data_IF_391925490594
#
_entry.id   IF_391925490594
#
_cell.length_a   1.000
_cell.length_b   1.000
_cell.length_c   1.000
_cell.angle_alpha   90.00
_cell.angle_beta   90.00
_cell.angle_gamma   90.00
#
_symmetry.space_group_name_H-M   'P 1'
#
loop_
_entity.id
_entity.type
_entity.pdbx_description
1 polymer ?
#
# COMPACT_ATOMS: atom_id res chain seq x y z
N UNK A 1 8.52 -16.93 27.68
CA UNK A 1 8.56 -15.78 27.53
C UNK A 1 9.62 -15.46 27.11
N UNK A 2 10.36 -14.41 26.37
CA UNK A 2 11.02 -14.02 26.01
C UNK A 2 10.90 -12.10 26.20
N UNK A 3 11.92 -11.82 27.30
CA UNK A 3 12.30 -10.46 27.49
C UNK A 3 13.49 -9.70 26.72
N UNK A 4 13.36 -9.04 25.76
CA UNK A 4 14.41 -8.42 25.14
C UNK A 4 14.67 -6.99 25.65
N UNK A 5 15.73 -6.41 25.21
CA UNK A 5 15.76 -5.12 25.43
C UNK A 5 15.80 -4.18 24.07
N UNK A 6 15.56 -2.78 23.84
CA UNK A 6 15.61 -2.53 22.93
C UNK A 6 16.90 -2.55 21.61
N UNK A 7 18.38 -2.81 22.31
CA UNK A 7 19.31 -3.37 21.71
C UNK A 7 19.18 -4.64 20.91
N UNK A 8 18.40 -5.45 21.74
CA UNK A 8 18.46 -7.12 20.77
C UNK A 8 17.49 -7.13 19.66
N UNK A 9 16.95 -6.13 19.30
CA UNK A 9 15.61 -6.26 18.24
C UNK A 9 16.16 -5.20 17.42
N UNK A 10 15.29 -5.05 15.67
CA UNK A 10 15.54 -4.18 14.94
C UNK A 10 13.96 -3.55 14.95
N UNK A 11 13.83 -2.40 14.82
CA UNK A 11 12.39 -1.50 14.47
C UNK A 11 12.46 -1.75 13.06
N UNK A 12 11.51 -1.48 12.12
CA UNK A 12 11.28 -1.60 10.54
C UNK A 12 9.77 -1.22 10.48
N UNK A 13 9.51 -0.61 9.21
CA UNK A 13 7.94 -0.35 8.71
C UNK A 13 7.86 -2.18 8.10
N UNK A 14 6.31 -2.36 8.39
CA UNK A 14 5.69 -3.35 8.43
C UNK A 14 4.53 -2.95 7.84
N UNK A 15 3.74 -3.41 6.26
CA UNK A 15 2.23 -3.08 6.37
C UNK A 15 1.85 -4.74 6.49
N UNK A 16 0.36 -4.14 7.48
CA UNK A 16 -0.22 -5.39 7.73
C UNK A 16 -1.34 -5.22 6.18
N UNK A 17 -1.39 -6.33 5.51
CA UNK A 17 -2.03 -6.85 4.29
C UNK A 17 -3.80 -6.85 4.58
N UNK A 18 -4.01 -7.03 5.81
CA UNK A 18 -5.46 -6.92 6.26
C UNK A 18 -5.90 -5.68 6.40
N UNK A 19 -5.48 -4.85 6.73
CA UNK A 19 -5.79 -3.39 6.47
C UNK A 19 -6.56 -2.94 5.41
N UNK A 20 -7.52 -2.26 5.66
CA UNK A 20 -8.07 -1.20 4.01
C UNK A 20 -7.69 -0.34 3.60
N UNK A 21 -6.66 -0.18 4.26
CA UNK A 21 -5.50 1.15 4.36
C UNK A 21 -4.16 0.04 4.50
N UNK A 22 -3.34 0.07 3.45
CA UNK A 22 -1.85 -0.06 3.83
C UNK A 22 -0.86 1.27 4.38
N UNK A 23 -1.20 1.39 5.42
CA UNK A 23 -0.30 2.32 6.15
C UNK A 23 0.67 1.42 6.99
N UNK A 24 1.89 2.20 6.72
CA UNK A 24 2.60 1.08 7.40
C UNK A 24 2.89 1.76 8.71
N UNK A 25 2.99 0.54 9.60
CA UNK A 25 3.25 0.30 11.23
C UNK A 25 4.63 0.14 11.33
N UNK A 26 5.21 0.72 12.70
CA UNK A 26 6.09 0.02 13.28
C UNK A 26 6.04 -1.69 13.81
N UNK A 27 7.29 -2.07 13.05
CA UNK A 27 6.98 -3.96 13.52
C UNK A 27 8.57 -3.68 14.15
N UNK A 28 8.98 -4.74 14.67
CA UNK A 28 10.33 -5.36 15.17
C UNK A 28 10.27 -6.71 14.25
N UNK A 29 11.40 -6.47 13.76
CA UNK A 29 12.27 -7.73 13.49
C UNK A 29 13.00 -8.49 14.44
N UNK A 30 13.26 -9.82 14.60
CA UNK A 30 13.63 -10.74 15.06
C UNK A 30 13.85 -12.16 15.05
N UNK A 31 14.84 -12.83 14.74
CA UNK A 31 15.04 -14.17 14.03
C UNK A 31 14.44 -14.30 13.19
N UNK A 32 14.41 -13.68 11.87
CA UNK A 32 13.49 -13.31 11.03
C UNK A 32 12.00 -13.37 10.70
N UNK A 33 11.34 -13.08 12.23
CA UNK A 33 9.88 -12.94 12.03
C UNK A 33 9.48 -11.36 12.25
N UNK A 34 8.51 -11.37 11.72
CA UNK A 34 7.86 -9.48 12.41
C UNK A 34 6.62 -9.96 13.49
N UNK A 35 7.17 -8.73 14.12
CA UNK A 35 5.91 -9.00 15.33
C UNK A 35 5.34 -7.53 15.28
N UNK A 36 4.08 -7.61 15.70
CA UNK A 36 3.19 -6.08 15.67
C UNK A 36 2.98 -5.64 17.40
N UNK A 37 3.02 -4.65 17.46
CA UNK A 37 2.98 -4.17 18.87
C UNK A 37 1.50 -4.31 19.28
N UNK A 38 1.00 -5.35 20.35
CA UNK A 38 -0.22 -5.80 20.81
C UNK A 38 -0.43 -4.54 22.42
N UNK A 39 0.48 -4.05 23.11
CA UNK A 39 -0.18 -3.64 24.58
C UNK A 39 1.21 -2.65 24.55
N UNK A 40 1.43 -2.05 25.33
CA UNK A 40 2.08 -0.97 26.13
C UNK A 40 1.90 -0.76 27.90
N UNK A 41 2.96 -1.03 29.11
CA UNK A 41 2.72 -0.83 30.10
C UNK A 41 3.43 0.03 30.36
N UNK A 42 3.51 1.36 31.43
CA UNK A 42 4.09 1.71 31.99
C UNK A 42 4.86 0.96 32.84
N UNK A 43 6.19 1.28 33.42
CA UNK A 43 7.73 0.37 33.96
C UNK A 43 6.84 -0.34 35.63
N UNK A 44 6.35 0.65 36.07
CA UNK A 44 5.72 0.05 37.20
C UNK A 44 4.75 -1.01 37.18
N UNK A 45 4.61 -1.63 35.92
CA UNK A 45 3.20 -2.29 35.69
C UNK A 45 3.76 -3.81 35.27
N UNK A 46 5.16 -3.98 35.31
CA UNK A 46 5.32 -5.14 34.94
C UNK A 46 4.81 -6.60 35.48
N UNK A 47 4.39 -6.83 36.52
CA UNK A 47 3.67 -7.61 36.44
C UNK A 47 2.65 -8.26 35.77
N UNK A 48 2.05 -6.62 35.56
CA UNK A 48 0.69 -7.34 34.39
C UNK A 48 1.10 -7.49 32.67
N UNK A 49 2.25 -6.47 32.41
CA UNK A 49 2.86 -7.37 31.36
C UNK A 49 3.55 -9.06 30.81
N UNK A 50 3.63 -9.15 32.22
CA UNK A 50 4.30 -10.79 32.17
C UNK A 50 3.25 -11.29 31.62
N UNK A 51 1.94 -11.02 33.08
CA UNK A 51 0.83 -11.89 32.96
C UNK A 51 0.14 -11.65 31.47
N UNK A 52 -0.07 -10.78 30.73
CA UNK A 52 -0.63 -10.70 29.42
C UNK A 52 0.37 -11.59 28.71
N UNK A 53 1.48 -11.62 28.75
CA UNK A 53 2.38 -12.15 27.56
C UNK A 53 2.63 -13.86 28.35
N UNK A 54 1.96 -14.05 29.21
CA UNK A 54 2.06 -15.65 29.78
C UNK A 54 0.72 -16.21 28.96
N UNK A 55 -0.48 -15.24 29.49
CA UNK A 55 -1.76 -15.70 28.69
C UNK A 55 -1.61 -15.79 27.36
N UNK A 56 -0.96 -14.88 26.17
CA UNK A 56 -0.93 -15.15 25.14
C UNK A 56 -0.10 -16.43 24.71
N UNK A 57 0.93 -16.32 25.08
CA UNK A 57 2.05 -17.82 24.87
C UNK A 57 1.22 -18.90 25.47
N UNK A 58 0.37 -19.01 25.79
CA UNK A 58 -0.68 -20.39 26.20
C UNK A 58 -0.94 -20.86 24.79
N UNK A 59 -1.39 -20.41 23.99
CA UNK A 59 -1.37 -20.84 22.73
C UNK A 59 -0.18 -21.06 22.04
N UNK A 60 0.30 -21.75 21.89
CA UNK A 60 1.52 -22.66 20.85
C UNK A 60 1.71 -21.72 19.91
N UNK A 61 0.81 -21.58 19.07
CA UNK A 61 0.70 -20.73 17.99
C UNK A 61 1.15 -19.49 18.36
N UNK A 62 0.56 -19.19 19.18
CA UNK A 62 1.24 -17.31 19.28
C UNK A 62 2.25 -17.16 20.03
N UNK A 63 3.65 -16.58 19.12
CA UNK A 63 4.55 -16.33 19.65
C UNK A 63 4.62 -14.62 20.00
N UNK A 64 4.89 -14.12 21.29
CA UNK A 64 5.28 -12.87 22.01
C UNK A 64 6.59 -12.95 22.73
N UNK A 65 6.97 -11.95 22.21
CA UNK A 65 8.14 -10.96 22.56
C UNK A 65 7.58 -10.26 23.64
N UNK A 66 8.02 -9.63 25.08
CA UNK A 66 8.30 -8.56 25.78
C UNK A 66 9.32 -7.61 25.48
N UNK A 67 9.71 -6.37 25.10
CA UNK A 67 10.68 -5.59 25.07
C UNK A 67 10.55 -4.67 26.19
N UNK A 68 11.56 -4.18 26.55
CA UNK A 68 11.94 -3.91 28.14
C UNK A 68 12.40 -2.18 27.72
N UNK A 69 11.93 -1.01 27.25
CA UNK A 69 12.03 0.22 27.04
C UNK A 69 12.63 0.56 27.80
N UNK A 70 13.40 2.17 27.94
CA UNK A 70 13.54 3.29 29.28
C UNK A 70 12.59 3.29 29.88
N UNK A 71 11.05 3.54 29.49
CA UNK A 71 10.19 3.91 30.36
C UNK A 71 9.14 3.06 30.38
N UNK A 72 8.90 1.87 29.78
CA UNK A 72 7.96 1.66 29.61
C UNK A 72 8.34 -0.43 29.55
N UNK A 73 7.12 -1.37 29.51
CA UNK A 73 7.58 -2.55 28.69
C UNK A 73 6.17 -2.15 27.69
N UNK A 74 6.69 -3.20 26.62
CA UNK A 74 5.60 -3.67 25.23
C UNK A 74 5.52 -4.87 24.96
N UNK A 75 4.66 -4.99 24.63
CA UNK A 75 4.36 -7.01 24.63
C UNK A 75 3.98 -6.45 23.10
N UNK A 76 4.69 -7.80 22.01
CA UNK A 76 4.70 -7.85 20.73
C UNK A 76 4.50 -9.19 20.63
N UNK A 77 3.18 -9.28 19.43
CA UNK A 77 3.38 -10.42 18.75
C UNK A 77 3.58 -10.94 17.22
N UNK A 78 4.20 -11.99 17.30
CA UNK A 78 4.28 -12.47 15.44
C UNK A 78 3.10 -12.27 14.88
N UNK A 79 3.10 -12.12 13.88
CA UNK A 79 2.27 -11.95 12.27
C UNK A 79 2.64 -12.41 11.55
N UNK A 80 2.69 -13.42 10.78
CA UNK A 80 3.40 -14.15 9.70
C UNK A 80 2.54 -13.05 8.59
N UNK A 81 1.38 -12.59 8.58
CA UNK A 81 0.92 -12.03 7.44
C UNK A 81 1.23 -10.65 7.56
N UNK A 82 2.19 -10.52 8.17
CA UNK A 82 2.93 -8.58 8.24
C UNK A 82 4.27 -8.84 6.92
N UNK A 83 4.43 -8.04 6.30
CA UNK A 83 5.74 -7.72 5.28
C UNK A 83 6.31 -6.35 5.69
N UNK A 84 7.96 -7.12 5.67
CA UNK A 84 8.24 -5.56 5.53
C UNK A 84 7.84 -4.33 4.42
N UNK A 85 8.08 -3.03 4.70
CA UNK A 85 8.03 -2.25 4.15
C UNK A 85 9.00 -1.71 3.68
N UNK A 86 9.90 -2.25 2.84
CA UNK A 86 11.42 -0.88 2.21
C UNK A 86 10.94 -0.02 1.63
N UNK A 87 10.84 0.59 2.51
CA UNK A 87 11.10 2.30 2.30
C UNK A 87 12.41 2.87 1.24
N UNK A 88 13.20 2.02 1.03
CA UNK A 88 14.24 2.17 -0.54
C UNK A 88 13.12 1.73 -1.62
N UNK A 89 13.00 0.16 -1.57
CA UNK A 89 12.57 0.06 -2.79
C UNK A 89 10.46 0.83 -3.14
N UNK A 90 10.20 1.28 -1.97
CA UNK A 90 9.12 2.38 -2.36
C UNK A 90 9.43 3.50 -3.04
N UNK A 91 10.82 3.98 -3.10
CA UNK A 91 11.73 5.34 -3.14
C UNK A 91 12.10 5.26 -4.58
N UNK A 92 12.18 3.76 -4.97
CA UNK A 92 13.19 3.78 -6.11
C UNK A 92 12.04 3.22 -7.32
N UNK A 93 10.51 2.82 -6.59
CA UNK A 93 9.76 2.75 -7.56
C UNK A 93 9.50 4.15 -7.71
N UNK A 94 8.85 4.56 -6.72
CA UNK A 94 8.39 6.11 -7.43
C UNK A 94 9.38 6.80 -8.31
N UNK A 95 10.76 6.79 -8.19
CA UNK A 95 11.41 7.33 -8.94
C UNK A 95 11.34 7.05 -10.22
N UNK A 96 11.31 5.53 -10.44
CA UNK A 96 10.88 5.26 -11.78
C UNK A 96 9.40 5.52 -12.31
N UNK A 97 8.35 5.39 -11.55
CA UNK A 97 7.42 6.20 -12.24
C UNK A 97 7.67 7.64 -12.46
N UNK A 98 8.09 8.58 -12.19
CA UNK A 98 8.51 10.23 -12.13
C UNK A 98 9.72 9.94 -13.37
N UNK A 99 9.96 8.98 -13.69
CA UNK A 99 11.22 9.53 -15.23
C UNK A 99 9.82 8.68 -16.17
N UNK A 100 9.52 8.17 -16.10
CA UNK A 100 8.27 8.11 -17.38
C UNK A 100 7.82 9.08 -17.83
N UNK A 101 8.04 9.21 -19.60
CA UNK A 101 8.03 10.35 -20.23
C UNK A 101 5.96 10.32 -20.67
N UNK A 102 5.29 10.96 -19.54
CA UNK A 102 4.16 11.23 -19.99
C UNK A 102 3.56 11.33 -21.66
N UNK A 103 4.33 11.87 -21.89
CA UNK A 103 3.40 12.05 -23.76
C UNK A 103 3.62 11.12 -24.46
N UNK A 104 4.94 10.36 -24.00
CA UNK A 104 4.77 9.44 -25.29
C UNK A 104 4.44 7.97 -24.85
N UNK A 105 3.77 7.87 -23.06
CA UNK A 105 3.25 6.90 -22.79
C UNK A 105 1.45 7.02 -22.95
N UNK A 106 1.27 8.34 -23.24
CA UNK A 106 -0.21 8.88 -23.74
C UNK A 106 -0.15 8.52 -25.37
N UNK A 107 1.12 9.05 -26.35
CA UNK A 107 0.87 8.04 -27.54
C UNK A 107 0.80 6.70 -27.30
N UNK A 108 1.26 6.18 -27.05
CA UNK A 108 0.94 4.48 -26.85
C UNK A 108 0.08 4.34 -26.50
N UNK A 109 -0.75 4.86 -25.41
CA UNK A 109 -1.95 4.42 -24.77
C UNK A 109 -3.50 4.49 -25.95
N UNK A 110 -3.04 5.52 -26.71
CA UNK A 110 -3.79 5.53 -28.00
C UNK A 110 -3.40 4.73 -29.16
N UNK A 111 -2.49 3.78 -29.12
CA UNK A 111 -1.83 3.25 -30.45
C UNK A 111 -2.54 1.55 -30.82
N UNK A 112 -2.56 0.92 -31.39
CA UNK A 112 -2.22 -0.59 -31.86
C UNK A 112 -2.05 -1.22 -30.48
N UNK A 113 -3.08 -2.04 -29.61
CA UNK A 113 -2.42 -2.56 -28.39
C UNK A 113 -2.44 -1.60 -27.17
N UNK A 114 -2.64 -0.52 -26.98
CA UNK A 114 -3.26 0.52 -26.14
C UNK A 114 -4.26 0.42 -25.37
N UNK A 115 -4.81 1.41 -24.49
CA UNK A 115 -6.06 0.91 -23.83
C UNK A 115 -7.12 1.30 -24.42
N UNK A 116 -8.01 0.52 -24.28
CA UNK A 116 -9.71 0.75 -24.79
C UNK A 116 -10.40 1.92 -24.52
N UNK A 117 -10.29 2.89 -25.87
CA UNK A 117 -10.99 4.03 -26.00
C UNK A 117 -12.31 3.53 -26.85
N UNK A 118 -13.34 4.30 -25.85
CA UNK A 118 -14.48 3.84 -26.98
C UNK A 118 -15.66 4.46 -26.33
N UNK A 119 -17.04 4.99 -27.24
CA UNK A 119 -17.91 5.35 -26.83
C UNK A 119 -18.65 4.52 -25.86
N UNK A 120 -19.25 5.13 -24.65
CA UNK A 120 -19.98 3.88 -23.95
C UNK A 120 -21.72 4.50 -23.07
N UNK A 121 -22.46 4.13 -22.97
CA UNK A 121 -23.32 4.54 -22.15
C UNK A 121 -23.77 4.03 -20.63
N UNK A 122 -23.97 5.52 -19.90
CA UNK A 122 -24.16 4.92 -18.17
C UNK A 122 -25.33 5.70 -18.05
N UNK A 123 -26.56 5.36 -17.50
CA UNK A 123 -27.46 5.79 -16.74
C UNK A 123 -28.16 7.20 -17.22
N UNK A 124 -28.06 6.25 -18.74
CA UNK A 124 -29.31 7.44 -19.57
C UNK A 124 -27.78 8.16 -20.20
N UNK A 125 -27.17 8.56 -20.05
CA UNK A 125 -25.65 9.66 -20.28
C UNK A 125 -24.93 8.90 -21.49
N UNK A 126 -24.63 9.59 -22.04
CA UNK A 126 -23.36 9.45 -23.25
C UNK A 126 -22.13 9.53 -23.29
N UNK A 127 -21.04 9.12 -23.24
CA UNK A 127 -19.52 9.47 -22.58
C UNK A 127 -19.07 9.23 -23.93
N UNK A 128 -18.68 9.45 -25.06
CA UNK A 128 -17.58 9.60 -25.99
C UNK A 128 -16.42 9.59 -25.78
N UNK A 129 -15.33 8.46 -26.57
CA UNK A 129 -13.88 8.73 -26.36
C UNK A 129 -13.56 8.17 -25.03
N UNK A 130 -14.06 7.21 -24.11
CA UNK A 130 -13.55 7.11 -22.66
C UNK A 130 -12.96 6.18 -22.69
N UNK A 131 -12.16 6.03 -21.83
CA UNK A 131 -11.44 4.60 -20.90
C UNK A 131 -11.99 4.14 -20.06
N UNK A 132 -11.93 2.70 -19.21
CA UNK A 132 -11.87 2.64 -18.01
C UNK A 132 -10.67 2.42 -16.87
N UNK A 133 -11.08 2.97 -15.70
CA UNK A 133 -10.28 2.96 -15.05
C UNK A 133 -9.30 1.63 -14.40
N UNK A 134 -9.95 0.24 -14.26
CA UNK A 134 -9.84 -0.60 -14.61
C UNK A 134 -8.83 -1.25 -16.03
N UNK A 135 -9.38 -1.10 -16.54
CA UNK A 135 -9.05 -1.60 -17.93
C UNK A 135 -7.28 -0.70 -18.26
N UNK A 136 -7.71 0.45 -17.60
CA UNK A 136 -6.00 1.12 -17.58
C UNK A 136 -5.31 0.76 -17.21
N UNK A 137 -5.70 0.37 -15.37
CA UNK A 137 -4.94 0.33 -14.68
C UNK A 137 -4.04 -1.39 -15.36
N UNK A 138 -5.00 -2.10 -15.52
CA UNK A 138 -4.32 -3.31 -16.19
C UNK A 138 -3.26 -3.23 -16.84
N UNK A 139 -3.51 -2.44 -18.28
CA UNK A 139 -2.56 -2.46 -19.04
C UNK A 139 -1.41 -1.50 -18.79
N UNK A 140 -1.50 -0.66 -17.73
CA UNK A 140 -0.16 -0.01 -16.59
C UNK A 140 1.14 -0.83 -16.48
N UNK A 141 0.01 -1.56 -15.47
CA UNK A 141 0.84 -2.77 -14.52
C UNK A 141 1.34 -3.86 -15.70
N UNK A 142 0.91 -4.63 -16.80
CA UNK A 142 1.22 -5.19 -17.85
C UNK A 142 2.08 -4.82 -18.50
N UNK A 143 2.57 -3.39 -18.62
CA UNK A 143 3.47 -2.74 -19.77
C UNK A 143 4.77 -2.39 -18.86
N UNK A 144 4.34 -2.07 -17.71
CA UNK A 144 5.81 -1.66 -16.34
C UNK A 144 6.04 -2.13 -15.37
N UNK A 145 5.17 -3.88 -15.54
CA UNK A 145 5.12 -4.41 -14.54
C UNK A 145 5.03 -4.12 -12.70
N UNK A 146 4.41 -2.85 -12.78
CA UNK A 146 4.04 -2.29 -11.70
C UNK A 146 2.76 -2.98 -10.72
N UNK A 147 3.32 -2.85 -9.79
CA UNK A 147 1.85 -2.97 -8.88
C UNK A 147 0.66 -2.17 -9.08
N UNK A 148 -1.07 -2.99 -8.91
CA UNK A 148 -1.95 -2.14 -8.99
C UNK A 148 -1.63 -0.63 -8.29
N UNK A 149 -1.07 -0.59 -7.11
CA UNK A 149 -1.48 0.37 -6.51
C UNK A 149 0.01 1.20 -7.30
N UNK A 150 0.76 0.83 -7.86
CA UNK A 150 1.62 1.76 -8.22
C UNK A 150 1.39 2.36 -9.86
N UNK A 151 0.71 1.67 -10.48
CA UNK A 151 0.05 1.84 -11.30
C UNK A 151 -1.25 2.99 -11.37
N UNK A 152 -1.94 2.62 -10.29
CA UNK A 152 -3.14 4.11 -10.06
C UNK A 152 -2.47 5.21 -9.67
N UNK A 153 -1.33 5.32 -8.97
CA UNK A 153 -0.11 6.42 -8.84
C UNK A 153 -0.08 7.32 -10.23
N UNK A 154 0.67 6.22 -10.96
CA UNK A 154 0.77 6.80 -12.82
C UNK A 154 -0.15 7.34 -13.31
N UNK A 155 -1.27 6.70 -13.17
CA UNK A 155 -3.05 7.00 -13.45
C UNK A 155 -2.98 8.24 -12.86
N UNK A 156 -2.93 8.34 -11.49
CA UNK A 156 -3.30 10.14 -10.82
C UNK A 156 -2.34 10.91 -11.55
N UNK A 157 -1.35 10.67 -11.38
CA UNK A 157 -0.12 11.58 -12.37
C UNK A 157 -0.60 11.93 -13.69
N UNK A 158 -0.94 11.48 -14.62
CA UNK A 158 -1.48 11.61 -15.64
C UNK A 158 -2.52 12.83 -15.41
N UNK A 159 -3.56 12.52 -14.73
CA UNK A 159 -4.50 13.59 -14.41
C UNK A 159 -4.05 14.74 -13.64
N UNK A 160 -3.44 15.11 -12.85
CA UNK A 160 -2.01 15.64 -12.21
C UNK A 160 -1.87 16.47 -13.23
N UNK A 161 -1.20 16.40 -14.52
CA UNK A 161 -0.01 16.89 -15.43
C UNK A 161 -1.30 17.29 -16.33
N UNK A 162 -2.43 16.76 -16.61
CA UNK A 162 -3.93 17.61 -16.99
C UNK A 162 -3.50 17.11 -18.62
N UNK A 163 -3.48 15.29 -18.70
CA UNK A 163 -3.06 14.89 -19.97
C UNK A 163 -4.73 14.17 -19.87
N UNK A 164 -5.17 13.70 -18.86
CA UNK A 164 -6.80 12.74 -18.58
C UNK A 164 -7.55 13.65 -17.30
N UNK A 165 -8.83 13.35 -17.50
CA UNK A 165 -9.66 13.29 -16.49
C UNK A 165 -10.56 12.48 -16.12
N UNK A 166 -10.86 12.34 -14.66
CA UNK A 166 -12.61 11.77 -14.60
C UNK A 166 -13.40 12.65 -15.44
N UNK A 167 -14.72 11.83 -16.32
CA UNK A 167 -15.83 12.58 -17.19
C UNK A 167 -16.30 13.47 -16.63
N UNK A 168 -16.52 13.00 -15.23
CA UNK A 168 -17.30 14.46 -14.26
C UNK A 168 -16.42 15.10 -13.12
N UNK A 169 -14.90 15.11 -13.37
CA UNK A 169 -14.68 15.71 -12.23
C UNK A 169 -14.92 15.88 -11.06
N UNK A 170 -15.19 14.47 -10.72
CA UNK A 170 -15.84 14.37 -9.13
C UNK A 170 -14.83 13.54 -8.79
N UNK A 171 -13.60 12.50 -9.30
CA UNK A 171 -12.37 12.24 -7.71
C UNK A 171 -11.29 12.05 -8.80
N UNK A 172 -10.24 11.26 -7.97
CA UNK A 172 -8.74 11.33 -8.08
C UNK A 172 -8.99 9.71 -9.20
N UNK A 173 -8.00 9.41 -9.60
CA UNK A 173 -7.93 8.21 -10.81
C UNK A 173 -7.58 6.94 -9.66
N UNK A 174 -8.96 6.39 -10.35
CA UNK A 174 -9.40 4.89 -9.63
C UNK A 174 -9.63 3.48 -10.42
N UNK A 175 -9.05 2.27 -9.52
CA UNK A 175 -8.91 1.25 -10.18
C UNK A 175 -10.15 0.89 -9.91
N UNK A 176 -11.14 1.28 -11.06
CA UNK A 176 -12.80 0.73 -11.03
C UNK A 176 -13.31 1.04 -12.37
N UNK A 177 -14.80 1.07 -12.31
CA UNK A 177 -15.37 1.10 -13.48
C UNK A 177 -15.91 2.48 -13.36
N UNK A 178 -14.97 3.18 -13.80
CA UNK A 178 -14.74 4.46 -13.76
C UNK A 178 -14.45 5.21 -15.10
N UNK A 179 -14.85 6.63 -15.72
CA UNK A 179 -14.61 6.97 -17.08
C UNK A 179 -13.32 7.77 -17.02
N UNK A 180 -12.93 7.80 -18.02
CA UNK A 180 -11.57 8.68 -17.88
C UNK A 180 -11.55 8.89 -19.35
N UNK A 181 -11.21 10.78 -19.63
CA UNK A 181 -11.08 11.03 -21.19
C UNK A 181 -10.02 12.11 -21.38
N UNK A 182 -8.71 11.29 -22.41
CA UNK A 182 -8.04 12.83 -22.78
C UNK A 182 -8.36 13.99 -23.07
N UNK A 183 -7.91 15.25 -22.55
CA UNK A 183 -8.47 16.38 -22.55
C UNK A 183 -8.64 16.87 -24.36
N UNK A 184 -7.87 16.36 -25.26
CA UNK A 184 -7.75 16.48 -26.45
C UNK A 184 -8.77 15.31 -27.57
N UNK A 185 -9.61 15.15 -25.83
CA UNK A 185 -10.74 14.24 -27.05
C UNK A 185 -12.27 14.90 -26.12
N UNK A 186 -11.95 16.21 -26.04
CA UNK A 186 -13.47 17.22 -25.66
C UNK A 186 -13.71 17.30 -26.80
#
# INVERSE_FOLDING_TARGET
MLLLKESQVQFQDAIDPDSDRPIPIVGILYEDRLFKKLKSFPKDRLESAQQLTRQLSLDPKVLCLMLEEADKYTVWCQDAKLKSYDVSQAKLIDNAIDRIDLKELVRQMRDIGGVKIKDRRYRLTFYPRCMVGSEMTTWLVRKFFLSEADAVKLGQRLIDEKLMHHVTDAHPFEDGFFFYRFYWDE
#
